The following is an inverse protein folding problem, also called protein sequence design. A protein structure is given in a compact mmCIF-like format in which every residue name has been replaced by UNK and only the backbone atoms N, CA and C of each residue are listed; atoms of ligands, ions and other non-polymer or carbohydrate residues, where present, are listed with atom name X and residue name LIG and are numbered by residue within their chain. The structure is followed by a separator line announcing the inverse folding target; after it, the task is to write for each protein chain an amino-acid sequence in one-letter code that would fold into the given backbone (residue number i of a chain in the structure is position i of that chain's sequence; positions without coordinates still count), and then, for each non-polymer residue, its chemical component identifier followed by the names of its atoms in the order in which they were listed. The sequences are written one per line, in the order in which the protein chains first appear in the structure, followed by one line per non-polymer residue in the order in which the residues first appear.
data_IF_511258860543
#
_entry.id   IF_511258860543
#
_cell.length_a   1.000
_cell.length_b   1.000
_cell.length_c   1.000
_cell.angle_alpha   90.00
_cell.angle_beta   90.00
_cell.angle_gamma   90.00
#
_symmetry.space_group_name_H-M   'P 1'
#
loop_
_entity.id
_entity.type
_entity.pdbx_description
1 polymer ?
#
# COMPACT_ATOMS: atom_id res chain seq x y z
N UNK A 1 -23.52 -29.86 -1.67
CA UNK A 1 -24.42 -29.63 -3.07
C UNK A 1 -25.83 -29.36 -2.50
N UNK A 2 -26.31 -28.85 -3.33
CA UNK A 2 -27.39 -28.00 -3.58
C UNK A 2 -28.47 -28.63 -4.92
N UNK A 3 -29.46 -29.03 -4.76
CA UNK A 3 -29.87 -29.02 -6.27
C UNK A 3 -31.49 -28.57 -6.43
N UNK A 4 -31.74 -28.45 -7.38
CA UNK A 4 -32.99 -27.53 -7.67
C UNK A 4 -33.73 -28.27 -8.89
N UNK A 5 -35.24 -28.18 -9.53
CA UNK A 5 -35.23 -28.40 -10.59
C UNK A 5 -34.58 -27.42 -12.30
N UNK A 6 -33.89 -26.86 -11.99
CA UNK A 6 -33.26 -26.06 -12.69
C UNK A 6 -31.59 -26.33 -12.94
N UNK A 7 -31.16 -26.87 -11.83
CA UNK A 7 -29.76 -27.53 -11.85
C UNK A 7 -29.58 -27.70 -10.38
N UNK A 8 -28.07 -27.80 -11.12
CA UNK A 8 -27.17 -28.71 -9.28
C UNK A 8 -25.83 -27.31 -9.35
N UNK A 9 -25.67 -27.22 -8.15
CA UNK A 9 -24.38 -26.70 -7.63
C UNK A 9 -23.70 -26.93 -6.17
N UNK A 10 -22.44 -27.05 -6.97
CA UNK A 10 -21.77 -27.63 -5.68
C UNK A 10 -20.81 -26.76 -5.15
N UNK A 11 -20.48 -26.60 -4.13
CA UNK A 11 -19.70 -25.81 -3.15
C UNK A 11 -18.53 -26.45 -2.56
N UNK A 12 -17.33 -26.63 -3.25
CA UNK A 12 -16.33 -27.01 -2.08
C UNK A 12 -15.51 -26.08 -1.10
N UNK A 13 -15.89 -26.91 -0.10
CA UNK A 13 -15.60 -25.67 1.29
C UNK A 13 -14.21 -26.57 1.17
N UNK A 14 -13.28 -26.00 1.87
CA UNK A 14 -11.85 -26.74 2.53
C UNK A 14 -11.83 -25.82 3.37
N UNK A 15 -11.88 -27.19 4.59
CA UNK A 15 -11.59 -26.59 6.00
C UNK A 15 -9.56 -26.65 5.97
N UNK A 16 -9.30 -25.61 5.66
CA UNK A 16 -7.64 -25.32 6.29
C UNK A 16 -7.51 -24.69 7.55
N UNK A 17 -6.75 -25.18 8.13
CA UNK A 17 -6.43 -24.68 9.56
C UNK A 17 -5.26 -23.29 8.88
N UNK A 18 -4.60 -23.33 8.27
CA UNK A 18 -3.58 -22.67 7.44
C UNK A 18 -4.32 -20.93 7.24
N UNK A 19 -3.72 -19.98 7.44
CA UNK A 19 -4.51 -18.66 7.02
C UNK A 19 -4.53 -19.19 5.56
N UNK A 20 -5.74 -18.14 4.74
CA UNK A 20 -5.77 -18.16 3.26
C UNK A 20 -4.82 -17.25 3.03
N UNK A 21 -4.47 -17.14 1.51
CA UNK A 21 -3.47 -16.22 0.68
C UNK A 21 -3.69 -14.66 1.71
N UNK A 22 -2.64 -14.19 1.55
CA UNK A 22 -2.26 -12.31 1.74
C UNK A 22 -2.61 -11.38 0.44
N UNK A 23 -4.07 -10.84 0.39
CA UNK A 23 -4.20 -10.37 -0.47
C UNK A 23 -3.82 -9.02 -0.42
N UNK A 24 -3.31 -8.15 -1.54
CA UNK A 24 -3.29 -6.69 -1.45
C UNK A 24 -4.41 -6.18 -1.79
N UNK A 25 -5.36 -5.06 -0.87
CA UNK A 25 -6.05 -4.28 -0.96
C UNK A 25 -6.11 -2.99 -1.39
N UNK A 26 -4.57 -2.56 -0.98
CA UNK A 26 -4.49 -0.94 -1.07
C UNK A 26 -3.15 -0.70 -1.08
N UNK A 27 -2.64 -0.22 -2.22
CA UNK A 27 -1.37 0.94 -2.44
C UNK A 27 -1.48 1.99 -2.42
N UNK A 28 -0.48 2.87 -1.66
CA UNK A 28 0.10 4.02 -2.23
C UNK A 28 1.12 4.49 -2.17
N UNK A 29 2.18 5.18 -3.04
CA UNK A 29 3.27 5.76 -2.82
C UNK A 29 3.26 7.32 -2.33
N UNK A 30 3.78 7.47 -1.11
CA UNK A 30 3.52 8.78 -0.32
C UNK A 30 4.79 8.89 0.67
N UNK A 31 5.80 9.47 0.82
CA UNK A 31 6.36 10.18 1.54
C UNK A 31 8.13 9.36 1.51
N UNK A 32 8.28 9.28 0.16
CA UNK A 32 9.16 8.25 0.41
C UNK A 32 8.81 6.48 0.11
N UNK A 33 7.52 6.09 0.66
CA UNK A 33 7.15 4.81 1.39
C UNK A 33 6.12 4.62 0.54
N UNK A 34 5.92 3.11 0.14
CA UNK A 34 5.04 2.13 -0.15
C UNK A 34 4.12 2.11 0.38
N UNK A 35 3.76 2.31 0.76
CA UNK A 35 2.02 2.19 1.79
C UNK A 35 1.30 0.86 1.14
N UNK A 36 1.03 -0.20 1.92
CA UNK A 36 0.28 -1.20 1.57
C UNK A 36 -0.40 -1.99 2.56
N UNK A 37 -1.92 -2.14 2.17
CA UNK A 37 -2.94 -3.13 2.83
C UNK A 37 -3.42 -4.09 2.53
N UNK A 38 -3.21 -5.48 3.23
CA UNK A 38 -2.91 -6.69 2.92
C UNK A 38 -3.96 -7.59 3.45
N UNK A 39 -5.19 -8.28 3.15
CA UNK A 39 -6.55 -8.73 3.64
C UNK A 39 -6.20 -10.26 3.71
N UNK A 40 -6.48 -11.05 4.96
CA UNK A 40 -6.36 -12.18 4.90
C UNK A 40 -6.96 -12.85 5.96
N UNK A 41 -7.85 -13.99 5.10
CA UNK A 41 -8.64 -15.22 6.27
C UNK A 41 -7.72 -16.00 6.99
N UNK A 42 -8.03 -15.61 8.50
CA UNK A 42 -7.80 -17.09 9.30
C UNK A 42 -8.30 -17.03 10.58
N UNK A 43 -8.75 -18.22 10.56
CA UNK A 43 -9.51 -18.55 11.81
C UNK A 43 -8.79 -18.77 13.19
N UNK A 44 -7.82 -19.24 13.06
CA UNK A 44 -6.69 -18.48 14.39
C UNK A 44 -6.42 -16.86 14.17
N UNK A 45 -5.72 -16.79 15.48
CA UNK A 45 -5.01 -15.44 15.44
C UNK A 45 -3.46 -15.40 14.52
N UNK A 46 -3.51 -14.49 13.87
CA UNK A 46 -1.89 -14.48 12.88
C UNK A 46 -1.20 -13.76 13.96
N UNK A 47 -0.10 -14.51 14.08
CA UNK A 47 0.77 -14.45 14.26
C UNK A 47 2.17 -13.17 13.63
N UNK A 48 2.47 -13.61 12.34
CA UNK A 48 3.20 -13.06 11.09
C UNK A 48 2.45 -12.71 9.58
N UNK A 49 3.21 -11.60 9.57
CA UNK A 49 2.88 -11.73 7.67
C UNK A 49 3.84 -11.18 7.26
N UNK A 50 4.72 -11.92 6.26
CA UNK A 50 5.67 -11.96 5.96
C UNK A 50 5.68 -10.99 4.32
N UNK A 51 6.24 -9.97 3.78
CA UNK A 51 5.98 -9.26 2.76
C UNK A 51 7.76 -9.76 1.65
N UNK A 52 6.93 -10.44 0.65
CA UNK A 52 8.31 -10.63 -0.10
C UNK A 52 8.47 -9.59 -1.78
N UNK A 53 9.40 -9.25 -1.42
CA UNK A 53 9.46 -8.47 -2.49
C UNK A 53 10.87 -8.83 -3.65
N UNK A 54 10.73 -8.15 -5.29
CA UNK A 54 12.40 -8.23 -5.70
C UNK A 54 12.22 -7.23 -7.27
N UNK A 55 13.52 -7.06 -7.51
CA UNK A 55 13.69 -6.72 -8.45
C UNK A 55 12.92 -6.99 -9.73
N UNK A 56 12.03 -6.03 -10.47
CA UNK A 56 11.31 -7.44 -11.97
C UNK A 56 12.17 -8.36 -12.40
N UNK A 57 13.37 -7.82 -12.93
CA UNK A 57 15.10 -8.02 -13.61
C UNK A 57 15.30 -8.62 -12.61
N UNK A 58 15.33 -8.86 -11.04
CA UNK A 58 15.95 -9.67 -10.25
C UNK A 58 15.56 -11.23 -10.22
N UNK A 59 16.70 -11.89 -9.77
CA UNK A 59 16.42 -13.35 -9.98
C UNK A 59 15.80 -13.88 -8.44
N UNK A 60 15.63 -13.20 -7.25
CA UNK A 60 15.67 -13.62 -6.02
C UNK A 60 14.92 -12.67 -5.45
N UNK A 61 14.21 -13.26 -4.37
CA UNK A 61 13.42 -12.66 -3.82
C UNK A 61 13.66 -12.26 -2.47
N UNK A 62 13.99 -10.86 -1.83
CA UNK A 62 14.23 -10.29 -0.22
C UNK A 62 13.08 -10.27 0.44
N UNK A 63 12.87 -11.12 1.59
CA UNK A 63 11.86 -10.58 2.65
C UNK A 63 12.09 -9.67 3.87
N UNK A 64 10.59 -9.09 3.95
CA UNK A 64 11.05 -8.45 5.43
C UNK A 64 10.46 -9.20 6.13
N UNK A 65 10.13 -9.38 7.44
CA UNK A 65 9.51 -9.67 8.57
C UNK A 65 8.58 -8.75 9.09
N UNK A 66 7.56 -8.41 9.00
CA UNK A 66 6.91 -6.95 9.64
C UNK A 66 6.69 -7.80 10.66
N UNK A 67 7.13 -6.62 11.76
CA UNK A 67 6.08 -6.89 13.28
C UNK A 67 4.86 -6.89 13.63
N UNK A 68 3.58 -7.67 13.34
CA UNK A 68 2.27 -7.09 13.32
C UNK A 68 2.03 -6.91 14.91
N UNK A 69 1.01 -6.08 14.98
CA UNK A 69 0.69 -5.56 15.94
C UNK A 69 -1.06 -5.56 16.17
N UNK A 70 -1.73 -5.51 17.24
CA UNK A 70 -3.18 -6.05 17.27
C UNK A 70 -3.86 -5.32 16.80
N UNK A 71 -3.76 -3.83 16.18
CA UNK A 71 -4.75 -3.01 15.57
C UNK A 71 -4.91 -3.64 14.37
N UNK A 72 -4.29 -4.87 13.39
CA UNK A 72 -4.28 -4.83 12.35
C UNK A 72 -5.89 -6.35 12.44
N UNK A 73 -6.32 -6.48 12.97
CA UNK A 73 -7.66 -7.79 13.48
C UNK A 73 -8.80 -6.38 12.94
N UNK A 74 -9.68 -7.11 11.80
CA UNK A 74 -11.02 -5.85 11.97
C UNK A 74 -11.96 -7.20 12.87
N UNK A 75 -12.68 -6.42 13.59
CA UNK A 75 -13.25 -6.45 14.81
C UNK A 75 -14.67 -6.27 13.98
N UNK A 76 -16.23 -7.52 13.75
CA UNK A 76 -15.84 -8.95 14.24
C UNK A 76 -16.12 -9.70 13.04
N UNK A 77 -14.35 -10.80 13.15
CA UNK A 77 -14.12 -11.57 11.92
C UNK A 77 -12.91 -12.40 12.16
N UNK A 78 -13.06 -13.61 11.17
CA UNK A 78 -11.31 -14.38 10.85
C UNK A 78 -10.91 -13.33 9.50
N UNK A 79 -10.62 -11.85 9.58
CA UNK A 79 -10.39 -11.06 8.39
C UNK A 79 -9.65 -10.30 9.06
N UNK A 80 -8.75 -9.93 8.39
CA UNK A 80 -7.36 -9.66 8.94
C UNK A 80 -6.84 -8.32 8.07
N UNK A 81 -7.13 -6.62 7.94
CA UNK A 81 -6.19 -5.85 7.71
C UNK A 81 -5.29 -5.53 8.26
N UNK A 82 -3.87 -5.41 7.55
CA UNK A 82 -2.68 -5.28 8.03
C UNK A 82 -1.71 -4.33 7.17
N UNK A 83 -1.62 -3.31 7.56
CA UNK A 83 -0.95 -2.05 7.00
C UNK A 83 -0.03 -2.21 7.09
N UNK A 84 1.00 -1.76 5.98
CA UNK A 84 2.90 -1.87 5.89
C UNK A 84 3.03 -0.68 5.49
N UNK A 85 4.25 -0.21 5.63
CA UNK A 85 4.78 1.00 4.66
C UNK A 85 6.30 0.46 4.48
N UNK A 86 6.80 0.42 3.25
CA UNK A 86 7.67 -0.25 2.73
C UNK A 86 8.83 0.72 1.92
N UNK A 87 10.20 1.02 2.44
CA UNK A 87 10.98 1.99 2.27
C UNK A 87 11.75 1.19 0.79
N UNK A 88 11.36 1.50 -0.53
CA UNK A 88 11.92 0.84 -1.77
C UNK A 88 12.98 1.70 -2.40
N UNK A 89 14.15 1.07 -3.25
CA UNK A 89 14.64 2.13 -3.45
C UNK A 89 14.09 2.43 -4.82
N UNK A 90 14.34 3.53 -6.09
CA UNK A 90 13.63 3.65 -7.11
C UNK A 90 13.85 2.53 -8.11
N UNK A 91 12.63 2.08 -9.46
CA UNK A 91 12.51 1.20 -10.07
C UNK A 91 11.45 0.54 -9.94
N UNK A 92 11.02 -1.05 -10.72
CA UNK A 92 10.44 -1.84 -10.99
C UNK A 92 10.76 -2.80 -9.80
N UNK A 93 9.78 -3.09 -9.45
CA UNK A 93 9.58 -4.14 -8.30
C UNK A 93 8.25 -4.96 -8.23
N UNK A 94 8.39 -6.35 -8.08
CA UNK A 94 7.04 -7.68 -7.78
C UNK A 94 7.58 -7.49 -6.30
N UNK A 95 5.90 -7.55 -5.92
CA UNK A 95 5.81 -7.98 -4.35
C UNK A 95 4.54 -8.64 -4.12
N UNK A 96 4.53 -9.56 -3.14
CA UNK A 96 3.95 -10.73 -3.05
C UNK A 96 3.64 -10.83 -1.43
N UNK A 97 2.77 -11.41 -0.84
CA UNK A 97 3.03 -11.50 0.83
C UNK A 97 2.43 -12.65 1.66
N UNK A 98 2.44 -13.06 2.09
CA UNK A 98 2.34 -14.53 3.37
C UNK A 98 1.99 -14.30 4.35
N UNK A 99 0.68 -15.02 5.13
CA UNK A 99 0.63 -15.05 6.56
C UNK A 99 1.01 -15.95 7.47
N UNK A 100 1.23 -15.96 8.63
CA UNK A 100 1.34 -16.74 9.25
C UNK A 100 0.65 -17.47 10.96
N UNK A 101 -0.13 -18.35 11.25
CA UNK A 101 -1.08 -18.54 12.30
C UNK A 101 -0.20 -19.95 13.01
N UNK A 102 -0.41 -20.14 14.21
CA UNK A 102 -0.47 -21.41 14.80
C UNK A 102 -0.50 -22.70 14.26
N UNK A 103 -0.97 -22.62 12.70
CA UNK A 103 -0.50 -24.21 11.66
C UNK A 103 0.84 -24.06 11.14
N UNK A 104 0.61 -22.56 10.90
CA UNK A 104 1.93 -22.41 9.77
C UNK A 104 1.53 -21.28 8.66
N UNK A 105 2.17 -21.10 8.17
CA UNK A 105 2.54 -20.06 6.86
C UNK A 105 1.18 -20.36 5.76
N UNK A 106 0.57 -19.50 5.24
CA UNK A 106 -0.08 -19.53 4.18
C UNK A 106 0.73 -19.98 2.88
N UNK A 107 0.11 -20.00 1.56
CA UNK A 107 1.13 -19.41 0.54
C UNK A 107 0.85 -18.39 -0.06
N UNK A 108 2.11 -18.02 -0.33
CA UNK A 108 1.87 -15.89 -1.11
C UNK A 108 1.13 -16.78 -2.39
N UNK A 109 0.83 -15.56 -2.65
CA UNK A 109 -0.03 -15.40 -3.90
C UNK A 109 0.44 -15.68 -5.42
N UNK A 110 -0.11 -16.25 -6.28
CA UNK A 110 1.12 -16.86 -7.70
C UNK A 110 1.30 -15.61 -8.40
N UNK A 111 0.43 -14.58 -8.06
CA UNK A 111 0.45 -13.47 -9.15
C UNK A 111 1.24 -12.64 -8.26
N UNK A 112 2.13 -11.84 -8.54
CA UNK A 112 3.23 -10.67 -7.42
C UNK A 112 2.17 -9.59 -8.12
N UNK A 113 2.32 -8.51 -7.42
CA UNK A 113 1.85 -6.89 -7.97
C UNK A 113 3.06 -6.40 -8.42
N UNK A 114 3.31 -5.89 -9.16
CA UNK A 114 4.08 -5.12 -10.00
C UNK A 114 4.24 -3.02 -9.52
N UNK A 115 4.99 -2.64 -8.54
CA UNK A 115 4.92 -0.99 -8.32
C UNK A 115 6.06 -0.30 -9.17
N UNK A 116 5.97 0.66 -9.93
CA UNK A 116 6.83 1.43 -10.24
C UNK A 116 7.26 2.52 -9.27
N UNK A 117 8.43 2.83 -8.41
CA UNK A 117 8.83 3.58 -7.72
C UNK A 117 9.83 4.84 -7.78
N UNK A 118 9.50 5.66 -7.99
CA UNK A 118 9.46 7.20 -9.09
C UNK A 118 11.19 7.27 -8.45
N UNK A 119 11.87 8.39 -9.23
CA UNK A 119 13.40 8.29 -8.80
C UNK A 119 13.05 9.71 -8.42
N UNK A 120 13.36 10.52 -7.42
CA UNK A 120 13.34 11.29 -7.17
C UNK A 120 14.09 12.86 -8.23
N UNK A 121 12.87 13.83 -8.68
CA UNK A 121 12.79 14.39 -9.94
C UNK A 121 13.95 15.76 -8.92
N UNK A 122 15.41 15.90 -9.30
CA UNK A 122 15.64 17.17 -9.07
C UNK A 122 14.77 18.42 -9.61
N UNK A 123 14.43 18.79 -9.48
CA UNK A 123 14.20 20.15 -9.83
C UNK A 123 15.17 21.07 -9.84
N UNK A 124 16.39 21.01 -10.53
CA UNK A 124 17.46 22.01 -10.98
C UNK A 124 17.76 21.73 -12.27
N UNK A 125 17.14 22.54 -13.50
CA UNK A 125 17.83 22.75 -14.87
C UNK A 125 17.02 23.82 -14.94
N UNK A 126 16.58 24.64 -14.21
CA UNK A 126 15.99 25.74 -15.66
C UNK A 126 16.39 27.18 -15.36
N UNK A 127 17.56 27.19 -15.32
CA UNK A 127 18.24 28.69 -15.15
C UNK A 127 19.39 29.08 -16.41
N UNK A 128 18.75 28.69 -17.61
CA UNK A 128 19.73 28.92 -18.45
C UNK A 128 20.48 30.50 -18.21
N UNK A 129 21.35 30.23 -18.88
CA UNK A 129 22.79 31.38 -18.93
C UNK A 129 21.98 32.63 -19.64
N UNK A 130 21.83 33.43 -19.01
CA UNK A 130 21.48 35.00 -19.62
C UNK A 130 22.32 36.26 -18.64
N UNK A 131 23.51 36.89 -19.81
CA UNK A 131 24.32 38.13 -19.58
C UNK A 131 23.32 38.87 -19.64
N UNK A 132 23.49 39.78 -18.31
CA UNK A 132 23.65 41.48 -18.34
C UNK A 132 22.68 42.77 -17.75
N UNK A 133 22.29 42.97 -16.96
CA UNK A 133 22.00 44.01 -16.49
C UNK A 133 21.84 44.42 -15.15
N UNK A 134 23.05 45.42 -14.48
CA UNK A 134 22.71 46.18 -13.41
C UNK A 134 21.78 46.99 -13.65
N UNK A 135 20.39 46.84 -12.33
CA UNK A 135 19.97 48.41 -11.86
C UNK A 135 19.04 48.03 -10.80
N UNK A 136 19.57 48.80 -9.98
CA UNK A 136 18.79 49.54 -8.80
C UNK A 136 17.95 48.39 -7.90
N UNK A 137 17.63 48.72 -6.57
CA UNK A 137 16.79 48.93 -5.91
C UNK A 137 15.48 49.49 -5.91
N UNK A 138 14.35 48.73 -5.71
CA UNK A 138 13.07 50.33 -5.17
C UNK A 138 12.17 49.44 -4.37
N UNK A 139 11.97 50.07 -3.13
CA UNK A 139 11.51 50.05 -2.35
C UNK A 139 9.80 50.57 -2.57
N UNK A 140 8.49 49.64 -2.38
CA UNK A 140 7.50 50.28 -2.39
C UNK A 140 5.98 49.59 -3.13
N UNK A 141 5.52 49.12 -1.93
CA UNK A 141 4.27 49.24 -1.25
C UNK A 141 2.92 48.61 -2.11
N UNK A 142 1.96 48.16 -0.79
CA UNK A 142 0.51 47.64 -1.42
C UNK A 142 0.52 46.30 -1.11
N UNK A 143 -0.12 45.98 0.30
CA UNK A 143 -1.14 46.37 0.92
C UNK A 143 -2.53 45.98 -0.24
N UNK A 144 -2.95 45.19 0.00
CA UNK A 144 -4.13 44.93 1.32
C UNK A 144 -5.22 43.75 1.17
N UNK A 145 -5.20 43.01 2.18
CA UNK A 145 -7.27 42.19 2.73
C UNK A 145 -8.11 41.45 1.25
N UNK A 146 -8.53 40.56 1.84
CA UNK A 146 -9.21 40.51 3.02
C UNK A 146 -9.84 38.82 2.86
N UNK A 147 -9.46 38.28 4.61
CA UNK A 147 -10.74 37.01 5.10
C UNK A 147 -11.87 37.89 5.32
N UNK A 148 -12.59 37.48 4.80
CA UNK A 148 -14.12 37.13 5.03
C UNK A 148 -14.82 35.94 5.38
N UNK A 149 -14.87 35.34 6.61
CA UNK A 149 -16.18 34.27 6.27
C UNK A 149 -17.67 34.29 5.80
N UNK A 150 -18.19 33.42 6.00
CA UNK A 150 -19.71 33.24 6.22
C UNK A 150 -20.14 31.78 6.23
N UNK A 151 -20.15 31.21 7.71
CA UNK A 151 -20.51 30.16 8.30
C UNK A 151 -22.54 30.89 8.44
N UNK A 152 -23.27 30.17 7.46
CA UNK A 152 -24.46 30.18 7.93
C UNK A 152 -25.71 29.70 6.75
N UNK A 153 -26.27 28.91 6.85
CA UNK A 153 -27.48 28.18 8.21
C UNK A 153 -28.79 27.14 7.17
N UNK A 154 -28.91 26.15 7.66
CA UNK A 154 -29.90 25.59 7.78
C UNK A 154 -30.95 25.49 6.10
N UNK A 155 -31.37 24.40 5.56
CA UNK A 155 -32.49 23.96 5.53
C UNK A 155 -32.55 22.41 5.95
#
# INVERSE_FOLDING_TARGET
MARNALGESSAKSILGLLPGGAHLVHSNFSDGLLHTMWRVRSAQPLSDLQILYKRTEGPKYITIEPTLSEQNKEEPGDVWSIRRSLNLPPGEWLITARARNTEGWSYAETVPFMFQIPSEVSLESQRGTGAGATARSSLAMGFSLLLVSLLCRLF
#
